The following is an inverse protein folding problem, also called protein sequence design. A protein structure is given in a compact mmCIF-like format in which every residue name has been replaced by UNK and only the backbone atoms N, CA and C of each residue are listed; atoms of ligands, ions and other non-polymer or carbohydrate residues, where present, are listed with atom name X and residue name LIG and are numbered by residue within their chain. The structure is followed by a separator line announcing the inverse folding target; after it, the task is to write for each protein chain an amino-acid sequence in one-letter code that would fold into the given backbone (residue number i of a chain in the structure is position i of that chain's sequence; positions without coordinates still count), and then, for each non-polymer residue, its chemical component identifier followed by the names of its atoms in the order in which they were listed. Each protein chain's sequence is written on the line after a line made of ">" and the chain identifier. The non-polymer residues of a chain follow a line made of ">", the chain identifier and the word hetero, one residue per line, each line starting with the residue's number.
data_IF_870781414899
#
_entry.id   IF_870781414899
#
_cell.length_a   1.000
_cell.length_b   1.000
_cell.length_c   1.000
_cell.angle_alpha   90.00
_cell.angle_beta   90.00
_cell.angle_gamma   90.00
#
_symmetry.space_group_name_H-M   'P 1'
#
loop_
_entity.id
_entity.type
_entity.pdbx_description
1 polymer ?
#
# COMPACT_ATOMS: atom_id res chain seq x y z
N UNK A 1 -2.93 13.11 -0.41
CA UNK A 1 -1.63 12.15 -0.09
C UNK A 1 -2.72 10.66 0.48
N UNK A 2 -1.76 9.79 -0.12
CA UNK A 2 -2.61 8.34 -0.12
C UNK A 2 -3.15 7.55 1.44
N UNK A 3 -4.27 7.24 1.40
CA UNK A 3 -5.01 7.20 2.79
C UNK A 3 -4.66 6.10 3.95
N UNK A 4 -3.33 5.22 3.25
CA UNK A 4 -2.81 4.31 3.68
C UNK A 4 -1.62 4.79 3.94
N UNK A 5 -0.87 5.96 3.90
CA UNK A 5 0.37 6.41 4.17
C UNK A 5 -0.01 7.60 5.15
N UNK A 6 -1.12 8.22 5.43
CA UNK A 6 -1.74 9.02 6.51
C UNK A 6 -2.15 7.86 7.90
N UNK A 7 -2.45 7.09 7.52
CA UNK A 7 -2.77 5.78 8.36
C UNK A 7 -1.30 5.30 9.06
N UNK A 8 -0.16 5.31 8.47
CA UNK A 8 1.02 4.43 8.70
C UNK A 8 1.42 5.55 9.51
N UNK A 9 1.48 7.03 9.04
CA UNK A 9 2.16 7.99 9.57
C UNK A 9 1.50 8.81 10.93
N UNK A 10 0.55 8.55 11.30
CA UNK A 10 -0.34 8.35 12.70
C UNK A 10 0.21 7.21 13.50
N UNK A 11 0.21 6.00 12.79
CA UNK A 11 0.78 5.04 13.81
C UNK A 11 1.98 5.07 14.13
N UNK A 12 2.89 5.79 13.15
CA UNK A 12 4.41 6.11 13.86
C UNK A 12 4.14 7.21 14.76
N UNK A 13 3.28 8.16 14.58
CA UNK A 13 3.54 9.31 15.39
C UNK A 13 2.71 8.79 16.99
N UNK A 14 1.79 8.01 17.03
CA UNK A 14 1.33 7.09 18.38
C UNK A 14 2.10 6.21 19.22
N UNK A 15 3.14 5.63 18.49
CA UNK A 15 4.43 4.85 18.92
C UNK A 15 5.56 5.90 19.21
N UNK A 16 5.57 7.12 19.27
CA UNK A 16 6.73 8.44 19.09
C UNK A 16 7.75 8.22 18.27
N UNK A 17 7.56 6.91 17.67
CA UNK A 17 8.72 6.68 16.48
C UNK A 17 8.94 8.25 15.57
N UNK A 18 10.28 9.35 15.31
CA UNK A 18 10.61 10.00 15.03
C UNK A 18 10.96 9.69 13.54
N UNK A 19 10.51 10.92 12.60
CA UNK A 19 10.98 10.35 11.29
C UNK A 19 12.53 10.15 10.71
N UNK A 20 13.41 10.49 11.70
CA UNK A 20 15.27 10.65 11.49
C UNK A 20 15.30 9.14 12.13
N UNK A 21 14.52 8.30 13.07
CA UNK A 21 14.54 6.87 13.19
C UNK A 21 14.30 6.21 11.98
N UNK A 22 13.24 6.21 11.47
CA UNK A 22 12.67 5.76 10.22
C UNK A 22 13.76 5.64 9.37
N UNK A 23 13.82 6.96 8.77
CA UNK A 23 15.00 7.27 7.73
C UNK A 23 16.14 6.78 7.67
N UNK A 24 16.75 6.61 9.11
CA UNK A 24 17.84 5.82 9.07
C UNK A 24 17.83 4.10 9.42
N UNK A 25 16.32 3.58 9.20
CA UNK A 25 16.44 2.16 9.50
C UNK A 25 15.90 1.96 7.70
N UNK A 26 15.60 2.74 6.83
CA UNK A 26 15.48 2.54 5.35
C UNK A 26 16.42 3.18 4.12
N UNK A 27 17.58 3.50 5.54
CA UNK A 27 18.61 4.50 4.16
C UNK A 27 17.96 5.08 2.96
N UNK A 28 17.53 5.84 3.69
CA UNK A 28 16.78 6.95 2.92
C UNK A 28 17.01 8.65 3.77
N UNK A 29 16.38 9.65 3.22
CA UNK A 29 16.61 10.87 4.06
C UNK A 29 14.87 11.41 4.03
N UNK A 30 15.01 12.16 5.73
CA UNK A 30 13.90 12.88 6.26
C UNK A 30 12.72 13.27 5.64
N UNK A 31 13.53 14.03 4.33
CA UNK A 31 13.22 14.83 3.48
C UNK A 31 12.14 14.00 2.83
N UNK A 32 12.71 13.54 2.25
CA UNK A 32 11.83 12.28 1.31
C UNK A 32 10.60 11.61 2.20
N UNK A 33 10.61 11.20 3.79
CA UNK A 33 9.54 10.34 4.79
C UNK A 33 8.71 11.70 4.75
N UNK A 34 9.00 13.22 5.31
CA UNK A 34 8.24 14.09 4.92
C UNK A 34 7.22 14.71 4.07
N UNK A 35 7.97 14.39 2.84
CA UNK A 35 7.12 14.15 1.34
C UNK A 35 6.44 13.25 1.87
N UNK A 36 6.12 12.05 1.71
CA UNK A 36 5.24 11.23 1.57
C UNK A 36 4.24 11.55 2.93
N UNK A 37 4.54 11.70 3.93
CA UNK A 37 4.00 12.30 5.29
C UNK A 37 2.96 13.42 5.02
N UNK A 38 3.22 14.25 4.14
CA UNK A 38 2.71 15.33 3.57
C UNK A 38 1.78 15.02 2.65
N UNK A 39 2.24 13.75 2.09
CA UNK A 39 1.43 14.03 0.49
C UNK A 39 1.50 14.48 -0.58
N UNK A 40 2.46 15.26 -0.17
CA UNK A 40 3.71 15.89 -1.79
C UNK A 40 4.24 14.95 -2.61
N UNK A 41 4.13 13.28 -2.05
CA UNK A 41 4.92 12.45 -2.97
C UNK A 41 4.51 11.41 -2.34
N UNK A 42 4.01 10.34 -3.16
CA UNK A 42 3.44 8.75 -3.50
C UNK A 42 4.65 8.40 -3.19
N UNK A 43 5.03 7.40 -2.18
CA UNK A 43 6.27 6.77 -2.27
C UNK A 43 5.62 5.52 -3.88
N UNK A 44 6.65 4.72 -3.79
CA UNK A 44 6.85 3.18 -4.04
C UNK A 44 6.05 1.96 -2.99
N UNK A 45 6.12 1.69 -3.65
CA UNK A 45 4.99 0.40 -2.76
C UNK A 45 5.58 -0.26 -2.16
N UNK A 46 6.82 -0.81 -2.39
CA UNK A 46 8.19 -1.48 -1.77
C UNK A 46 8.58 -0.43 -0.51
N UNK A 47 8.77 0.85 -0.64
CA UNK A 47 9.20 1.77 -0.20
C UNK A 47 7.98 2.02 0.82
N UNK A 48 6.56 1.74 0.49
CA UNK A 48 5.72 1.63 1.72
C UNK A 48 5.86 0.63 2.59
N UNK A 49 5.85 -0.37 2.16
CA UNK A 49 6.36 -1.80 3.18
C UNK A 49 7.10 -1.48 3.51
N UNK A 50 8.58 -1.27 3.24
CA UNK A 50 9.54 -1.45 4.25
C UNK A 50 9.51 0.00 5.59
N UNK A 51 8.52 1.21 5.09
CA UNK A 51 8.12 1.75 5.96
C UNK A 51 6.87 1.50 6.99
N UNK A 52 5.75 0.53 6.70
CA UNK A 52 5.26 -0.17 7.16
C UNK A 52 6.11 -1.01 8.85
N UNK A 53 6.80 -1.75 7.90
CA UNK A 53 7.71 -2.93 8.69
C UNK A 53 8.70 -2.11 10.00
N UNK A 54 9.01 -1.10 9.34
CA UNK A 54 9.75 0.26 10.38
C UNK A 54 9.24 0.73 11.47
N UNK A 55 7.69 0.51 11.11
CA UNK A 55 7.15 0.95 12.43
C UNK A 55 6.05 0.28 12.92
N UNK A 56 6.57 -1.08 12.79
CA UNK A 56 5.87 -2.00 13.43
C UNK A 56 4.49 -2.73 13.30
N UNK A 57 4.03 -2.69 11.95
CA UNK A 57 3.18 -2.50 11.07
C UNK A 57 3.08 -3.61 9.51
N UNK A 58 2.32 -3.67 9.06
CA UNK A 58 2.16 -4.62 8.06
C UNK A 58 1.13 -4.26 7.20
N UNK A 59 1.19 -4.04 5.63
CA UNK A 59 0.41 -3.52 4.52
C UNK A 59 -0.62 -4.41 4.26
N UNK A 60 -1.81 -5.07 4.35
CA UNK A 60 -2.34 -5.97 3.45
C UNK A 60 -3.56 -5.29 3.08
N UNK A 61 -4.06 -6.66 1.70
CA UNK A 61 -5.37 -6.76 1.61
C UNK A 61 -6.37 -7.00 1.92
N UNK A 62 -7.38 -6.61 3.14
CA UNK A 62 -8.10 -7.26 3.42
C UNK A 62 -9.93 -7.50 2.72
N UNK A 63 -10.19 -8.46 2.87
CA UNK A 63 -11.95 -8.34 1.91
C UNK A 63 -12.14 -9.96 3.47
N UNK A 64 -13.79 -9.11 3.23
CA UNK A 64 -14.52 -10.00 3.96
C UNK A 64 -13.91 -10.61 5.37
N UNK A 65 -13.22 -10.07 6.14
CA UNK A 65 -12.65 -10.57 7.48
C UNK A 65 -11.22 -11.78 7.31
N UNK A 66 -10.85 -11.51 6.00
CA UNK A 66 -9.33 -11.66 5.71
C UNK A 66 -8.73 -11.45 5.27
N UNK A 67 -7.31 -11.88 4.92
CA UNK A 67 -6.18 -10.83 4.28
C UNK A 67 -6.01 -11.85 3.33
N UNK A 68 -6.49 -11.46 1.91
CA UNK A 68 -5.79 -12.06 0.55
C UNK A 68 -4.33 -12.01 0.19
N UNK A 69 -3.94 -11.38 1.02
CA UNK A 69 -2.50 -10.99 0.36
C UNK A 69 -1.69 -9.74 1.24
N UNK A 70 -0.45 -9.76 1.93
CA UNK A 70 -0.09 -8.63 2.46
C UNK A 70 1.86 -8.78 1.90
N UNK A 71 2.14 -7.21 2.52
CA UNK A 71 3.06 -6.83 1.69
C UNK A 71 3.78 -6.52 -0.19
N UNK A 72 4.73 -7.19 0.01
CA UNK A 72 4.72 -6.93 -1.94
C UNK A 72 3.88 -7.83 -2.34
N UNK A 73 3.34 -9.00 -1.72
CA UNK A 73 2.39 -10.18 -2.58
C UNK A 73 1.18 -9.35 -3.44
N UNK A 74 0.81 -8.35 -2.46
CA UNK A 74 -0.42 -7.40 -2.79
C UNK A 74 -0.45 -7.00 -4.47
N UNK A 75 0.80 -6.97 -4.80
CA UNK A 75 0.76 -6.62 -6.39
C UNK A 75 0.36 -7.00 -7.42
N UNK A 76 0.72 -8.57 -6.53
CA UNK A 76 1.07 -10.05 -7.84
C UNK A 76 -0.94 -10.18 -7.22
N UNK A 77 -1.23 -10.14 -6.68
CA UNK A 77 -2.61 -10.78 -6.02
C UNK A 77 -3.53 -10.00 -6.80
N UNK A 78 -3.48 -8.65 -7.43
CA UNK A 78 -4.79 -7.65 -6.94
C UNK A 78 -4.76 -7.86 -8.93
N UNK A 79 -3.74 -8.34 -9.90
CA UNK A 79 -4.38 -8.91 -10.79
C UNK A 79 -4.68 -9.97 -11.09
N UNK A 80 -4.60 -11.04 -10.10
CA UNK A 80 -5.35 -11.81 -10.27
C UNK A 80 -6.60 -11.91 -9.84
N UNK A 81 -7.10 -11.30 -8.49
CA UNK A 81 -8.15 -11.09 -8.37
C UNK A 81 -9.30 -10.84 -9.03
N UNK A 82 -8.60 -9.34 -10.39
CA UNK A 82 -9.43 -8.86 -11.11
C UNK A 82 -9.55 -9.60 -12.05
N UNK A 83 -8.70 -10.23 -12.40
CA UNK A 83 -9.23 -12.11 -13.36
C UNK A 83 -10.04 -12.72 -12.90
N UNK A 84 -10.18 -13.31 -11.55
CA UNK A 84 -10.94 -14.03 -11.09
C UNK A 84 -12.52 -13.28 -10.78
N UNK A 85 -12.65 -12.37 -10.46
CA UNK A 85 -13.99 -11.53 -10.52
C UNK A 85 -14.51 -11.43 -12.04
N UNK A 86 -13.89 -11.41 -12.91
CA UNK A 86 -13.83 -11.12 -14.25
C UNK A 86 -14.28 -9.14 -14.97
N UNK A 87 -13.56 -8.10 -13.61
CA UNK A 87 -13.44 -7.44 -13.59
C UNK A 87 -12.68 -6.50 -15.33
N UNK A 88 -13.72 -5.47 -15.83
CA UNK A 88 -12.84 -5.18 -16.87
C UNK A 88 -12.57 -3.71 -16.62
N UNK A 89 -11.17 -3.61 -16.96
CA UNK A 89 -10.64 -2.48 -16.62
C UNK A 89 -11.20 -1.14 -16.71
N UNK A 90 -12.04 -0.68 -17.93
CA UNK A 90 -13.11 -0.12 -17.75
C UNK A 90 -13.74 0.82 -16.88
N UNK A 91 -14.21 -0.71 -16.26
CA UNK A 91 -15.48 -0.39 -14.62
C UNK A 91 -14.41 0.34 -13.85
N UNK A 92 -13.38 -0.90 -13.96
CA UNK A 92 -12.73 -0.33 -12.47
C UNK A 92 -12.04 0.79 -12.52
N UNK A 93 -11.83 1.52 -13.82
CA UNK A 93 -11.18 2.84 -14.20
C UNK A 93 -12.36 4.06 -13.98
N UNK A 94 -13.17 3.50 -14.05
CA UNK A 94 -15.18 4.59 -14.46
C UNK A 94 -14.99 4.80 -12.53
N UNK A 95 -14.55 4.01 -12.02
CA UNK A 95 -15.47 4.07 -9.98
C UNK A 95 -13.83 4.82 -9.33
N UNK A 96 -12.84 4.92 -10.10
CA UNK A 96 -11.95 5.60 -9.33
C UNK A 96 -11.51 6.59 -10.24
N UNK A 97 -11.98 7.47 -11.33
CA UNK A 97 -11.73 8.36 -12.10
C UNK A 97 -10.71 8.46 -13.10
N UNK A 98 -10.51 7.31 -13.22
CA UNK A 98 -8.84 7.43 -14.03
C UNK A 98 -8.37 7.00 -15.60
N UNK A 99 -7.83 6.93 -16.74
CA UNK A 99 -7.92 6.23 -18.14
C UNK A 99 -7.62 5.01 -17.68
N UNK A 100 -8.59 3.61 -18.07
CA UNK A 100 -8.04 2.58 -17.91
C UNK A 100 -6.38 1.97 -18.29
N UNK A 101 -5.51 2.45 -19.31
CA UNK A 101 -4.60 2.40 -19.48
C UNK A 101 -3.52 2.82 -18.29
N UNK A 102 -3.89 2.89 -17.15
CA UNK A 102 -3.17 2.75 -16.40
C UNK A 102 -3.49 1.83 -15.45
N UNK A 103 -4.24 1.30 -15.82
CA UNK A 103 -4.57 -0.05 -14.96
C UNK A 103 -3.76 -0.84 -15.77
N UNK A 104 -3.80 -0.94 -16.76
CA UNK A 104 -3.29 -2.12 -17.66
C UNK A 104 -1.62 -2.22 -17.54
N UNK A 105 -1.09 -0.62 -17.99
CA UNK A 105 0.05 -0.53 -17.28
C UNK A 105 0.73 -1.44 -16.02
N UNK A 106 -0.06 -0.73 -14.86
CA UNK A 106 0.11 -1.74 -13.50
C UNK A 106 0.46 -3.46 -13.91
N UNK A 107 -0.56 -3.79 -14.73
CA UNK A 107 -0.14 -5.09 -14.99
C UNK A 107 0.81 -5.78 -15.91
N UNK A 108 0.95 -5.19 -16.62
CA UNK A 108 1.72 -5.14 -17.75
C UNK A 108 3.36 -5.12 -17.09
N UNK A 109 3.44 -4.87 -15.64
CA UNK A 109 4.44 -4.27 -14.83
C UNK A 109 5.84 -3.48 -15.59
N UNK A 110 5.06 -2.74 -16.50
CA UNK A 110 5.80 -1.42 -17.18
C UNK A 110 5.95 0.27 -16.66
N UNK A 111 6.88 -0.43 -15.10
CA UNK A 111 7.08 1.06 -14.92
C UNK A 111 7.15 0.67 -13.50
N UNK A 112 7.24 2.32 -12.24
CA UNK A 112 7.15 2.35 -10.89
C UNK A 112 5.71 2.25 -10.71
N UNK A 113 5.53 1.23 -9.62
CA UNK A 113 4.47 0.76 -8.94
C UNK A 113 4.55 1.93 -7.80
N UNK A 114 4.05 2.68 -7.80
CA UNK A 114 3.51 4.00 -6.66
C UNK A 114 2.48 3.22 -5.74
N UNK A 115 2.40 4.00 -4.39
CA UNK A 115 1.74 3.65 -3.39
C UNK A 115 0.31 3.75 -3.95
N UNK A 116 -0.01 5.19 -4.49
CA UNK A 116 -1.25 5.68 -4.85
C UNK A 116 -1.96 4.81 -6.16
N UNK A 117 -1.03 4.05 -6.84
CA UNK A 117 -1.48 3.62 -7.95
C UNK A 117 -2.12 1.50 -7.16
N UNK A 118 -1.36 1.38 -6.67
CA UNK A 118 -1.76 0.08 -6.01
C UNK A 118 -3.22 0.56 -5.32
N UNK A 119 -3.09 1.94 -4.32
CA UNK A 119 -4.03 2.01 -3.95
C UNK A 119 -5.49 2.35 -4.18
N UNK A 120 -5.48 3.23 -5.83
CA UNK A 120 -6.42 3.10 -7.33
C UNK A 120 -6.91 1.62 -7.66
N UNK A 121 -6.09 1.38 -7.89
CA UNK A 121 -6.02 -0.73 -8.37
C UNK A 121 -7.40 -1.13 -7.28
N UNK A 122 -6.69 -1.25 -6.35
CA UNK A 122 -7.26 -1.89 -5.12
C UNK A 122 -8.51 -1.30 -4.92
N UNK A 123 -8.56 0.26 -5.02
CA UNK A 123 -10.30 0.72 -5.13
C UNK A 123 -11.16 0.50 -6.15
N UNK A 124 -10.29 0.24 -7.37
CA UNK A 124 -11.05 -0.19 -8.04
C UNK A 124 -12.12 -1.65 -8.37
N UNK A 125 -11.34 -2.40 -7.53
CA UNK A 125 -11.95 -3.30 -7.24
C UNK A 125 -13.33 -3.67 -6.36
N UNK A 126 -13.23 -2.60 -5.83
CA UNK A 126 -13.87 -2.11 -4.56
C UNK A 126 -13.28 -2.51 -2.94
N UNK A 127 -12.03 -2.90 -3.22
CA UNK A 127 -10.90 -2.63 -1.86
C UNK A 127 -10.22 -2.22 -1.49
N UNK A 128 -10.04 -1.92 -0.24
CA UNK A 128 -9.00 -0.80 0.01
C UNK A 128 -7.55 -1.52 0.74
N UNK A 129 -6.55 -0.98 1.14
CA UNK A 129 -5.74 -1.74 1.79
C UNK A 129 -5.65 -1.06 3.27
N UNK A 130 -4.93 -2.20 3.86
CA UNK A 130 -5.37 -2.19 5.69
C UNK A 130 -4.02 -2.32 5.80
N UNK A 131 -3.87 -1.89 7.33
CA UNK A 131 -2.66 -1.59 8.13
C UNK A 131 -3.10 -3.01 9.21
N UNK A 132 -2.32 -3.92 9.48
CA UNK A 132 -2.33 -4.47 10.82
C UNK A 132 -1.39 -4.55 11.87
N UNK A 133 -1.01 -4.58 13.08
CA UNK A 133 -0.24 -4.35 13.88
C UNK A 133 0.72 -5.44 13.25
N UNK A 134 2.88 -5.52 13.12
CA UNK A 134 3.21 -6.39 13.14
C UNK A 134 3.36 -7.77 13.91
N UNK A 135 2.42 -7.65 15.22
CA UNK A 135 2.48 -8.83 16.09
C UNK A 135 2.83 -9.76 16.06
N UNK A 136 3.48 -10.44 16.96
CA UNK A 136 3.71 -12.01 17.00
C UNK A 136 2.98 -12.79 16.58
N UNK A 137 2.34 -13.96 15.93
CA UNK A 137 1.57 -14.77 16.10
C UNK A 137 2.03 -15.38 17.51
N UNK A 138 1.53 -15.02 18.29
CA UNK A 138 1.25 -15.94 19.81
C UNK A 138 1.49 -17.33 19.60
N UNK A 139 2.38 -18.22 19.51
CA UNK A 139 2.93 -19.71 19.35
C UNK A 139 1.79 -20.14 20.41
N UNK A 140 0.31 -20.35 20.79
CA UNK A 140 0.28 -20.56 21.81
C UNK A 140 0.38 -22.06 22.36
N UNK A 141 0.70 -22.03 23.44
CA UNK A 141 1.55 -23.31 24.54
C UNK A 141 0.88 -24.40 24.08
#
# INVERSE_FOLDING_TARGET
>A
MTHLMKRLDEHRRSQGITLVVVAGQLGTYKSTLSKWSSGSDSPLFHRAVAYASAVNARIVLPHQGRVLAEGLDIVDALPDLRRFVGAPYRRMAARVGLHYKTLETFEARTGPRYLSTVEMYAAGLGLSLGMLPAVELAVAP
#
